data_IF_329437369260
#
_entry.id   IF_329437369260
#
_cell.length_a   1.000
_cell.length_b   1.000
_cell.length_c   1.000
_cell.angle_alpha   90.00
_cell.angle_beta   90.00
_cell.angle_gamma   90.00
#
_symmetry.space_group_name_H-M   'P 1'
#
loop_
_entity.id
_entity.type
_entity.pdbx_description
1 polymer ?
#
# COMPACT_ATOMS: atom_id res chain seq x y z
N UNK A 1 -25.33 18.22 -30.18
CA UNK A 1 -23.94 17.70 -30.06
C UNK A 1 -23.47 17.30 -28.57
N UNK A 2 -23.84 16.47 -28.23
CA UNK A 2 -23.81 15.87 -26.79
C UNK A 2 -23.10 14.14 -26.48
N UNK A 3 -21.70 13.78 -26.52
CA UNK A 3 -21.39 12.48 -26.08
C UNK A 3 -20.33 12.27 -26.11
N UNK A 4 -19.09 13.47 -25.69
CA UNK A 4 -17.57 12.95 -25.77
C UNK A 4 -17.14 13.42 -24.60
N UNK A 5 -17.85 14.19 -23.47
CA UNK A 5 -17.27 14.17 -22.04
C UNK A 5 -17.35 13.05 -21.25
N UNK A 6 -18.48 12.54 -20.81
CA UNK A 6 -18.54 11.07 -20.12
C UNK A 6 -17.68 10.38 -20.59
N UNK A 7 -16.67 10.10 -21.54
CA UNK A 7 -16.18 8.98 -21.68
C UNK A 7 -14.64 8.79 -21.07
N UNK A 8 -14.19 10.23 -21.47
CA UNK A 8 -12.91 10.54 -20.43
C UNK A 8 -12.48 10.81 -19.03
N UNK A 9 -13.77 11.13 -18.36
CA UNK A 9 -13.67 10.75 -16.79
C UNK A 9 -13.84 9.44 -16.59
N UNK A 10 -14.32 8.32 -16.92
CA UNK A 10 -14.28 6.97 -16.55
C UNK A 10 -12.96 6.26 -16.97
N UNK A 11 -11.94 6.98 -17.92
CA UNK A 11 -11.13 6.41 -18.26
C UNK A 11 -9.65 6.91 -17.34
N UNK A 12 -9.70 8.44 -17.06
CA UNK A 12 -9.02 8.86 -15.96
C UNK A 12 -9.25 8.15 -14.46
N UNK A 13 -10.45 7.90 -14.11
CA UNK A 13 -10.91 7.48 -12.81
C UNK A 13 -10.13 6.25 -12.49
N UNK A 14 -10.40 5.45 -13.51
CA UNK A 14 -9.59 3.51 -14.02
C UNK A 14 -8.35 3.94 -13.38
N UNK A 15 -6.98 5.12 -13.92
CA UNK A 15 -5.85 4.91 -13.78
C UNK A 15 -5.81 5.86 -12.18
N UNK A 16 -6.40 6.59 -12.16
CA UNK A 16 -6.09 7.07 -10.44
C UNK A 16 -6.13 5.86 -9.30
N UNK A 17 -6.88 4.80 -9.65
CA UNK A 17 -7.06 3.80 -8.77
C UNK A 17 -5.56 2.86 -8.92
N UNK A 18 -5.12 2.90 -9.69
CA UNK A 18 -3.59 2.28 -9.93
C UNK A 18 -2.74 2.66 -9.69
N UNK A 19 -3.06 4.01 -10.26
CA UNK A 19 -2.07 4.91 -8.86
C UNK A 19 -1.65 5.19 -7.61
N UNK A 20 -2.92 4.99 -7.10
CA UNK A 20 -3.22 4.89 -5.91
C UNK A 20 -2.79 3.48 -5.07
N UNK A 21 -3.24 2.55 -5.78
CA UNK A 21 -2.58 1.17 -5.00
C UNK A 21 -0.82 0.76 -5.26
N UNK A 22 -0.42 1.89 -6.31
CA UNK A 22 0.80 1.80 -6.38
C UNK A 22 1.91 2.19 -5.61
N UNK A 23 1.23 3.49 -5.41
CA UNK A 23 1.26 4.52 -4.28
C UNK A 23 1.48 4.05 -2.64
N UNK A 24 0.59 3.35 -2.30
CA UNK A 24 0.35 2.36 -1.23
C UNK A 24 1.42 1.12 -1.26
N UNK A 25 1.73 0.46 -2.37
CA UNK A 25 2.92 -0.67 -2.19
C UNK A 25 4.19 -0.08 -2.17
N UNK A 26 4.28 1.37 -2.04
CA UNK A 26 5.93 1.29 -1.91
C UNK A 26 5.69 2.56 -0.46
N UNK A 27 5.95 2.20 0.55
CA UNK A 27 5.46 2.38 1.91
C UNK A 27 6.95 2.69 2.27
N UNK A 28 7.05 3.62 3.39
CA UNK A 28 8.42 3.78 3.91
C UNK A 28 8.83 2.14 4.46
N UNK A 29 8.76 1.21 5.19
CA UNK A 29 9.13 0.20 5.09
C UNK A 29 10.02 -0.51 3.69
N UNK A 30 8.63 -0.68 2.46
CA UNK A 30 9.15 -0.86 0.98
C UNK A 30 10.66 -0.44 1.30
N UNK A 31 10.83 1.38 1.48
CA UNK A 31 11.81 2.03 1.00
C UNK A 31 12.77 1.41 1.55
N UNK A 32 12.65 1.29 3.07
CA UNK A 32 14.05 1.24 4.26
C UNK A 32 14.94 -0.18 3.78
N UNK A 33 13.77 -1.43 3.46
CA UNK A 33 14.33 -2.68 3.11
C UNK A 33 15.20 -2.31 1.80
N UNK A 34 14.61 -2.08 0.70
CA UNK A 34 15.43 -1.82 -0.90
C UNK A 34 16.36 -0.43 -0.41
N UNK A 35 16.82 0.41 0.68
CA UNK A 35 17.93 0.91 1.39
C UNK A 35 19.07 0.12 1.56
N UNK A 36 18.31 -0.70 2.49
CA UNK A 36 19.17 -1.03 3.12
C UNK A 36 20.25 -2.47 2.72
N UNK A 37 19.23 -2.97 1.45
CA UNK A 37 19.33 -3.68 0.92
C UNK A 37 20.73 -3.62 -0.20
N UNK A 38 20.40 -2.32 -0.71
CA UNK A 38 20.85 -1.74 -1.80
C UNK A 38 22.31 -1.29 -0.89
N UNK A 39 22.48 -0.66 -0.09
CA UNK A 39 23.47 -0.24 0.74
C UNK A 39 24.39 -1.33 1.16
N UNK A 40 24.11 -2.44 0.94
CA UNK A 40 24.96 -3.88 1.28
C UNK A 40 25.23 -4.64 0.28
N UNK A 41 24.54 -4.99 -0.28
CA UNK A 41 24.81 -5.53 -1.86
C UNK A 41 25.29 -5.00 -3.08
N UNK A 42 24.62 -3.54 -3.15
CA UNK A 42 25.33 -2.37 -4.04
C UNK A 42 24.00 -2.95 -5.23
N UNK A 43 24.63 -3.16 -6.30
CA UNK A 43 23.85 -3.50 -7.42
C UNK A 43 23.82 -4.79 -7.76
N UNK A 44 24.51 -5.81 -7.23
CA UNK A 44 24.18 -7.22 -7.10
C UNK A 44 22.32 -7.54 -7.72
N UNK A 45 22.01 -7.38 -6.93
CA UNK A 45 20.30 -7.66 -6.60
C UNK A 45 19.70 -6.50 -6.94
N UNK A 46 20.23 -5.74 -7.88
CA UNK A 46 19.19 -4.51 -8.78
C UNK A 46 18.00 -5.31 -9.61
N UNK A 47 18.41 -6.38 -10.37
CA UNK A 47 17.49 -7.18 -11.08
C UNK A 47 16.53 -7.77 -10.61
N UNK A 48 16.33 -7.60 -9.20
CA UNK A 48 15.24 -8.21 -8.43
C UNK A 48 14.03 -7.25 -8.59
N UNK A 49 14.54 -5.87 -8.72
CA UNK A 49 13.12 -4.79 -8.79
C UNK A 49 12.44 -4.80 -10.22
N UNK A 50 13.41 -4.61 -11.44
CA UNK A 50 12.26 -5.54 -12.80
C UNK A 50 11.41 -6.63 -12.12
N UNK A 51 11.96 -7.87 -12.03
CA UNK A 51 11.40 -8.75 -11.95
C UNK A 51 10.63 -8.62 -11.08
N UNK A 52 10.28 -8.30 -9.91
CA UNK A 52 9.47 -7.99 -8.98
C UNK A 52 8.20 -7.06 -9.34
N UNK A 53 8.46 -6.52 -9.82
CA UNK A 53 7.91 -5.41 -10.64
C UNK A 53 6.82 -6.07 -11.87
N UNK A 54 7.12 -7.14 -12.47
CA UNK A 54 6.76 -8.24 -13.55
C UNK A 54 5.68 -8.73 -12.38
N UNK A 55 5.73 -9.51 -11.58
CA UNK A 55 5.13 -10.10 -10.60
C UNK A 55 3.82 -9.46 -10.06
N UNK A 56 4.70 -7.90 -9.73
CA UNK A 56 3.31 -7.15 -8.88
C UNK A 56 2.27 -6.57 -10.01
N UNK A 57 2.73 -6.18 -10.75
CA UNK A 57 1.78 -6.23 -12.00
C UNK A 57 0.91 -7.03 -12.36
N UNK A 58 1.39 -8.51 -12.19
CA UNK A 58 0.37 -9.54 -12.44
C UNK A 58 -0.63 -9.76 -11.61
N UNK A 59 -0.17 -9.65 -10.08
CA UNK A 59 -0.89 -10.09 -8.95
C UNK A 59 -2.36 -8.51 -9.53
N UNK A 60 -1.52 -7.82 -8.92
CA UNK A 60 -2.85 -6.38 -9.24
C UNK A 60 -3.62 -6.75 -10.21
N UNK A 61 -3.19 -6.96 -11.95
CA UNK A 61 -4.08 -7.12 -13.05
C UNK A 61 -5.33 -7.58 -12.41
N UNK A 62 -4.73 -9.45 -11.70
CA UNK A 62 -5.85 -10.26 -11.27
C UNK A 62 -6.85 -10.01 -10.12
N UNK A 63 -6.10 -9.01 -9.58
CA UNK A 63 -7.15 -8.47 -8.15
C UNK A 63 -8.05 -7.12 -8.75
N UNK A 64 -7.66 -6.65 -9.98
CA UNK A 64 -8.36 -5.74 -10.46
C UNK A 64 -9.56 -6.29 -10.91
N UNK A 65 -9.53 -7.12 -11.92
CA UNK A 65 -10.41 -7.71 -12.79
C UNK A 65 -11.44 -8.61 -11.38
N UNK A 66 -10.77 -9.60 -10.47
CA UNK A 66 -11.70 -9.94 -9.38
C UNK A 66 -12.52 -8.99 -9.26
N UNK A 67 -12.43 -7.26 -8.94
CA UNK A 67 -12.72 -6.33 -8.21
C UNK A 67 -13.80 -6.10 -9.01
N UNK A 68 -13.82 -5.98 -10.57
CA UNK A 68 -14.27 -5.31 -11.46
C UNK A 68 -15.69 -6.21 -12.25
N UNK A 69 -15.04 -7.47 -11.84
CA UNK A 69 -15.89 -8.76 -12.15
C UNK A 69 -17.48 -8.98 -10.80
N UNK A 70 -16.35 -9.23 -9.89
CA UNK A 70 -17.39 -9.83 -8.81
C UNK A 70 -18.09 -8.16 -7.94
N UNK A 71 -17.92 -7.17 -8.16
CA UNK A 71 -18.75 -5.95 -7.80
C UNK A 71 -18.87 -6.24 -6.26
N UNK A 72 -17.90 -6.65 -5.47
CA UNK A 72 -18.29 -7.09 -3.69
C UNK A 72 -16.56 -7.42 -3.39
N UNK A 73 -16.32 -6.98 -2.05
CA UNK A 73 -15.31 -6.63 -1.32
C UNK A 73 -14.59 -8.72 -1.36
N UNK A 74 -13.45 -8.54 -1.47
CA UNK A 74 -12.68 -9.68 -0.86
C UNK A 74 -12.93 -10.76 -0.10
N UNK A 75 -13.41 -10.03 0.87
CA UNK A 75 -13.61 -10.92 2.17
C UNK A 75 -15.12 -11.89 1.78
N UNK A 76 -15.97 -11.14 1.03
CA UNK A 76 -17.07 -11.19 0.72
C UNK A 76 -17.17 -12.29 -0.86
N UNK A 77 -16.36 -12.65 -1.51
CA UNK A 77 -16.12 -13.43 -2.66
C UNK A 77 -15.09 -14.49 -1.54
N UNK A 78 -14.50 -14.55 -1.08
CA UNK A 78 -13.51 -15.94 -0.35
C UNK A 78 -14.85 -16.43 0.52
N UNK A 79 -15.73 -15.71 1.40
CA UNK A 79 -16.64 -16.46 2.21
C UNK A 79 -17.83 -16.67 0.77
N UNK A 80 -17.63 -16.59 0.42
CA UNK A 80 -19.09 -17.24 -0.95
C UNK A 80 -18.17 -18.60 -1.58
N UNK A 81 -16.93 -18.58 -1.89
CA UNK A 81 -16.75 -19.34 -2.43
C UNK A 81 -16.04 -20.58 -1.38
N UNK A 82 -15.50 -19.90 -0.78
CA UNK A 82 -14.41 -20.92 0.18
C UNK A 82 -15.08 -21.06 1.80
N UNK A 83 -16.37 -20.92 2.29
CA UNK A 83 -16.95 -20.71 3.36
C UNK A 83 -16.39 -19.63 3.92
N UNK A 84 -17.20 -19.58 5.58
CA UNK A 84 -16.83 -18.39 6.40
C UNK A 84 -15.30 -18.96 7.21
N UNK A 85 -15.23 -20.26 7.47
CA UNK A 85 -14.04 -20.35 8.22
C UNK A 85 -12.56 -20.16 7.72
N UNK A 86 -12.06 -20.29 6.08
CA UNK A 86 -11.14 -19.49 5.30
C UNK A 86 -11.31 -18.34 5.18
N UNK A 87 -12.52 -17.96 4.63
CA UNK A 87 -12.53 -15.89 5.18
C UNK A 87 -12.31 -15.53 6.09
N UNK A 88 -12.58 -15.86 6.97
CA UNK A 88 -11.75 -15.68 8.63
C UNK A 88 -10.44 -15.72 8.96
N UNK A 89 -10.14 -16.95 8.51
CA UNK A 89 -8.63 -17.00 8.44
C UNK A 89 -7.92 -15.99 7.39
N UNK A 90 -8.36 -15.97 5.99
CA UNK A 90 -7.39 -15.19 5.16
C UNK A 90 -7.54 -13.53 5.61
N UNK A 91 -8.64 -13.02 6.54
CA UNK A 91 -8.80 -11.77 6.89
C UNK A 91 -8.34 -11.99 8.33
N UNK A 92 -7.85 -12.78 8.99
CA UNK A 92 -6.45 -12.30 10.07
C UNK A 92 -5.17 -12.33 10.00
N UNK A 93 -4.89 -13.27 8.84
CA UNK A 93 -3.55 -12.94 8.21
C UNK A 93 -3.11 -11.52 7.72
N UNK A 94 -4.57 -11.13 6.89
CA UNK A 94 -4.52 -9.91 6.10
C UNK A 94 -4.57 -8.61 7.12
N UNK A 95 -5.00 -8.90 8.22
CA UNK A 95 -5.07 -7.86 9.41
C UNK A 95 -3.65 -7.77 10.42
N UNK A 96 -3.27 -9.07 10.56
CA UNK A 96 -1.64 -9.04 11.36
C UNK A 96 -0.58 -8.26 9.95
N UNK A 97 -0.42 -8.62 8.77
CA UNK A 97 0.14 -8.24 7.86
C UNK A 97 0.35 -6.88 7.70
N UNK A 98 -1.00 -6.66 7.42
CA UNK A 98 -0.68 -5.23 7.96
C UNK A 98 -0.75 -4.46 8.47
N UNK A 99 -1.15 -4.75 9.98
CA UNK A 99 -0.31 -4.10 11.46
C UNK A 99 0.74 -4.34 11.25
N UNK A 100 1.53 -5.20 10.80
CA UNK A 100 2.91 -5.52 10.99
C UNK A 100 3.78 -4.46 10.14
N UNK A 101 2.81 -4.10 8.86
CA UNK A 101 3.62 -3.58 7.90
C UNK A 101 3.37 -1.83 8.54
N UNK A 102 2.43 -1.26 9.23
CA UNK A 102 2.25 0.01 9.56
C UNK A 102 3.16 0.07 10.77
N UNK A 103 3.44 -0.73 11.80
CA UNK A 103 4.24 -0.58 12.72
C UNK A 103 6.04 -0.23 12.12
N UNK A 104 6.61 -1.12 10.99
CA UNK A 104 7.24 -0.95 10.07
C UNK A 104 7.63 0.32 9.30
N UNK A 105 6.63 0.69 9.10
CA UNK A 105 6.34 2.36 8.46
C UNK A 105 6.53 3.23 9.85
N UNK A 106 5.90 3.48 10.75
CA UNK A 106 6.34 4.01 11.97
C UNK A 106 7.82 4.19 12.40
N UNK A 107 8.28 2.63 12.25
CA UNK A 107 9.97 2.65 12.75
C UNK A 107 10.96 3.53 11.75
N UNK A 108 10.47 3.17 10.29
CA UNK A 108 11.07 3.63 9.36
C UNK A 108 11.31 5.26 9.15
N UNK A 109 9.44 5.76 9.80
CA UNK A 109 9.37 7.52 9.85
C UNK A 109 10.30 7.95 10.35
N UNK A 110 10.46 7.30 11.93
CA UNK A 110 11.14 7.47 12.90
C UNK A 110 12.46 7.57 12.93
N UNK A 111 13.49 6.78 12.06
CA UNK A 111 14.54 6.14 11.47
C UNK A 111 14.94 8.02 10.67
N UNK A 112 14.09 7.86 9.67
CA UNK A 112 14.24 9.22 8.74
C UNK A 112 14.12 10.80 9.30
N UNK A 113 13.07 10.30 10.46
CA UNK A 113 13.08 12.50 11.32
C UNK A 113 14.42 12.44 12.27
N UNK A 114 14.63 11.02 12.52
CA UNK A 114 15.74 11.07 14.00
C UNK A 114 16.73 12.00 12.54
N UNK A 115 17.29 11.16 11.39
CA UNK A 115 18.47 11.43 10.41
C UNK A 115 18.18 13.34 10.01
N UNK A 116 16.82 13.61 9.77
CA UNK A 116 16.39 14.92 8.99
C UNK A 116 16.49 15.75 10.58
N UNK A 117 15.66 15.48 11.73
CA UNK A 117 15.90 16.86 13.07
C UNK A 117 16.79 16.26 14.06
N UNK A 118 18.04 16.14 13.61
CA UNK A 118 18.37 15.84 15.39
C UNK A 118 18.66 16.10 16.15
N UNK A 119 18.14 17.21 16.64
CA UNK A 119 17.73 18.24 17.69
C UNK A 119 16.63 18.12 18.50
N UNK A 120 15.93 17.64 17.82
CA UNK A 120 14.58 17.22 18.15
C UNK A 120 14.28 15.61 18.93
N UNK A 121 13.38 15.96 19.73
CA UNK A 121 13.60 13.97 20.54
C UNK A 121 12.40 13.58 19.53
N UNK A 122 12.62 12.48 18.99
CA UNK A 122 11.22 11.39 18.50
C UNK A 122 10.60 11.08 19.09
N UNK A 123 10.55 11.00 20.58
CA UNK A 123 9.19 10.66 21.70
C UNK A 123 8.80 11.50 21.28
N UNK A 124 8.35 12.67 21.27
CA UNK A 124 7.61 14.05 21.23
C UNK A 124 7.12 14.17 19.72
N UNK A 125 7.97 13.81 18.49
CA UNK A 125 7.60 14.25 17.33
C UNK A 125 6.57 13.31 16.57
N UNK A 126 7.58 11.95 16.62
CA UNK A 126 7.03 10.59 15.89
C UNK A 126 5.28 10.72 16.40
N UNK A 127 4.37 10.88 17.88
CA UNK A 127 3.46 10.92 17.82
C UNK A 127 2.62 12.05 17.36
N UNK A 128 3.43 13.53 17.30
CA UNK A 128 2.80 14.21 16.55
C UNK A 128 2.52 14.25 14.98
N UNK A 129 3.15 13.29 14.13
CA UNK A 129 3.29 13.05 13.05
C UNK A 129 2.21 11.66 12.86
N UNK A 130 2.03 10.89 13.67
CA UNK A 130 1.13 9.33 13.72
C UNK A 130 -0.40 10.66 13.87
N UNK A 131 -0.52 11.37 15.02
CA UNK A 131 -1.50 11.75 15.05
C UNK A 131 -2.14 12.61 14.00
N UNK A 132 -1.14 13.80 13.14
CA UNK A 132 -1.51 14.05 12.09
C UNK A 132 -2.20 13.31 10.70
N UNK A 133 -0.98 11.69 10.64
CA UNK A 133 -1.03 11.28 9.46
C UNK A 133 -3.18 10.75 9.93
N UNK A 134 -3.10 10.40 11.17
CA UNK A 134 -4.20 9.13 11.28
C UNK A 134 -5.47 10.57 11.44
N UNK A 135 -5.02 12.07 11.51
CA UNK A 135 -6.35 13.14 11.04
C UNK A 135 -6.72 12.99 9.73
N UNK A 136 -5.85 12.83 8.74
CA UNK A 136 -5.42 12.95 7.53
C UNK A 136 -6.33 11.54 6.92
N UNK A 137 -6.23 10.61 7.44
CA UNK A 137 -7.01 9.17 7.04
C UNK A 137 -8.26 9.39 7.35
N UNK A 138 -8.58 9.58 8.60
CA UNK A 138 -9.99 9.58 9.09
C UNK A 138 -10.79 10.51 8.69
N UNK A 139 -10.54 11.78 9.00
CA UNK A 139 -11.48 13.04 8.67
C UNK A 139 -11.09 13.03 6.78
N UNK A 140 -10.23 13.00 5.96
CA UNK A 140 -10.32 13.39 4.54
C UNK A 140 -10.58 12.24 4.03
N UNK A 141 -11.92 12.29 3.41
CA UNK A 141 -12.63 11.14 2.37
C UNK A 141 -11.83 11.78 1.23
N UNK A 142 -11.01 10.01 0.35
CA UNK A 142 -10.62 10.48 -1.36
C UNK A 142 -11.64 9.36 -1.63
#
# INVERSE_FOLDING_TARGET
MTALGKNKRKGLFKIVHGIITGAADNDPAGITTYSVVGATTGFTQLFLVPLSTIFLITVQSICARIGDVRKRGLTTVIKQRFGAKVALMAMMILILANLTTMGADFAAIGAALEMLLPQINILFLLPLVSLFIWYIVVFKSY
#
